data_IF_402500854585
#
_entry.id   IF_402500854585
#
_cell.length_a   1.000
_cell.length_b   1.000
_cell.length_c   1.000
_cell.angle_alpha   90.00
_cell.angle_beta   90.00
_cell.angle_gamma   90.00
#
_symmetry.space_group_name_H-M   'P 1'
#
loop_
_entity.id
_entity.type
_entity.pdbx_description
1 polymer ?
#
# COMPACT_ATOMS: atom_id res chain seq x y z
N UNK A 1 1.03 0.22 20.35
CA UNK A 1 1.56 -0.54 18.89
C UNK A 1 0.09 -0.56 18.14
N UNK A 2 0.00 -0.41 16.88
CA UNK A 2 -0.55 -0.79 15.28
C UNK A 2 -0.40 -1.17 14.74
N UNK A 3 -1.73 -1.76 13.97
CA UNK A 3 -1.35 -2.74 12.57
C UNK A 3 -1.49 -1.78 11.73
N UNK A 4 -0.14 -2.39 10.79
CA UNK A 4 -0.22 -1.32 9.63
C UNK A 4 -0.18 -2.79 8.58
N UNK A 5 -0.35 -2.29 7.53
CA UNK A 5 -0.86 -3.08 6.20
C UNK A 5 -0.46 -1.99 5.09
N UNK A 6 0.70 -2.62 4.94
CA UNK A 6 1.54 -2.00 3.21
C UNK A 6 1.30 -2.84 2.25
N UNK A 7 0.27 -1.91 1.06
CA UNK A 7 0.54 -2.83 -0.36
C UNK A 7 1.27 -2.44 -0.99
N UNK A 8 1.53 -3.57 -1.90
CA UNK A 8 2.59 -3.36 -2.60
C UNK A 8 3.72 -3.92 -1.85
N UNK A 9 4.82 -4.89 -2.66
CA UNK A 9 5.85 -5.13 -1.88
C UNK A 9 7.27 -4.91 -2.79
N UNK A 10 6.75 -3.66 -3.36
CA UNK A 10 8.38 -2.77 -4.39
C UNK A 10 9.29 -1.85 -3.31
N UNK A 11 10.01 -1.52 -3.84
CA UNK A 11 11.05 -0.74 -3.03
C UNK A 11 10.67 0.08 -1.63
N UNK A 12 9.60 1.48 -2.27
CA UNK A 12 9.31 2.09 -1.82
C UNK A 12 8.21 1.33 -0.33
N UNK A 13 6.99 0.46 -0.80
CA UNK A 13 6.49 -0.15 0.25
C UNK A 13 7.39 -0.71 0.86
N UNK A 14 8.40 -1.29 0.76
CA UNK A 14 9.04 -2.26 1.37
C UNK A 14 10.31 -1.62 2.66
N UNK A 15 10.72 -0.05 2.23
CA UNK A 15 11.92 0.83 2.52
C UNK A 15 11.18 1.10 3.63
N UNK A 16 9.78 1.70 4.03
CA UNK A 16 8.55 2.11 4.69
C UNK A 16 8.03 0.84 5.52
N UNK A 17 8.39 -0.48 5.71
CA UNK A 17 8.06 -0.95 6.76
C UNK A 17 9.39 -1.23 7.81
N UNK A 18 10.71 -0.56 7.68
CA UNK A 18 11.38 -0.91 8.68
C UNK A 18 11.05 0.25 9.14
N UNK A 19 11.01 1.45 9.13
CA UNK A 19 10.85 2.71 10.69
C UNK A 19 9.17 2.06 11.41
N UNK A 20 8.32 1.40 10.48
CA UNK A 20 7.15 1.01 11.49
C UNK A 20 7.64 -0.40 12.12
N UNK A 21 8.33 -0.84 11.66
CA UNK A 21 8.81 -1.89 12.68
C UNK A 21 9.74 -1.64 13.82
N UNK A 22 10.56 -0.40 13.62
CA UNK A 22 11.82 0.14 14.72
C UNK A 22 10.72 0.88 15.55
N UNK A 23 9.45 1.13 15.14
CA UNK A 23 8.26 1.87 16.45
C UNK A 23 7.78 0.84 16.56
N UNK A 24 7.97 -0.68 16.89
CA UNK A 24 7.37 -1.47 17.53
C UNK A 24 5.38 -1.61 17.18
N UNK A 25 5.33 -1.42 15.58
CA UNK A 25 4.09 -1.59 14.71
C UNK A 25 3.94 -3.07 14.63
N UNK A 26 2.84 -3.34 14.45
CA UNK A 26 2.71 -5.03 13.95
C UNK A 26 2.59 -4.47 12.18
N UNK A 27 3.60 -4.79 11.67
CA UNK A 27 3.86 -4.58 10.40
C UNK A 27 3.60 -5.42 9.18
N UNK A 28 3.12 -5.72 8.23
CA UNK A 28 2.85 -6.17 7.05
C UNK A 28 2.61 -6.00 6.09
N UNK A 29 3.53 -6.35 4.95
CA UNK A 29 3.75 -5.97 3.34
C UNK A 29 2.50 -6.90 2.38
N UNK A 30 1.05 -7.01 1.70
CA UNK A 30 0.49 -7.61 1.34
C UNK A 30 1.05 -7.09 -0.58
N UNK A 31 1.24 -7.90 -1.21
CA UNK A 31 1.56 -7.77 -2.49
C UNK A 31 0.25 -7.45 -3.71
N UNK A 32 0.39 -7.10 -4.72
CA UNK A 32 -0.79 -6.65 -5.32
C UNK A 32 -0.58 -8.35 -6.53
N UNK A 33 -1.76 -8.07 -7.01
CA UNK A 33 -1.79 -9.25 -7.89
C UNK A 33 -0.62 -9.36 -9.16
N UNK A 34 0.16 -8.23 -8.87
CA UNK A 34 0.94 -8.93 -9.99
C UNK A 34 2.20 -9.08 -9.25
N UNK A 35 2.49 -8.82 -8.05
CA UNK A 35 3.87 -9.57 -7.09
C UNK A 35 4.10 -10.98 -6.89
N UNK A 36 3.47 -11.82 -7.00
CA UNK A 36 3.20 -12.99 -6.09
C UNK A 36 4.61 -13.87 -6.60
N UNK A 37 5.22 -13.72 -7.88
CA UNK A 37 6.48 -13.92 -8.25
C UNK A 37 7.50 -13.39 -7.80
N UNK A 38 7.22 -12.24 -7.19
CA UNK A 38 8.41 -11.23 -6.66
C UNK A 38 8.58 -11.51 -5.64
N UNK A 39 7.14 -11.73 -4.49
CA UNK A 39 7.51 -11.79 -3.11
C UNK A 39 8.27 -13.48 -3.22
N UNK A 40 7.67 -14.29 -3.70
CA UNK A 40 8.18 -15.40 -3.91
C UNK A 40 9.91 -15.57 -3.88
N UNK A 41 10.35 -14.65 -5.30
CA UNK A 41 12.03 -14.24 -5.00
C UNK A 41 12.41 -13.93 -3.85
N UNK A 42 11.76 -13.00 -2.88
CA UNK A 42 12.21 -12.72 -1.67
C UNK A 42 12.34 -13.58 -0.80
N UNK A 43 11.19 -14.57 -0.94
CA UNK A 43 10.90 -15.37 0.22
C UNK A 43 12.46 -16.52 0.42
N UNK A 44 12.54 -16.91 -1.43
CA UNK A 44 13.54 -18.04 -1.34
C UNK A 44 14.89 -17.85 -1.36
N UNK A 45 15.52 -16.24 -1.60
CA UNK A 45 16.47 -15.64 -1.21
C UNK A 45 16.45 -15.16 -0.22
N UNK A 46 16.38 -15.42 1.39
CA UNK A 46 17.10 -15.07 2.78
C UNK A 46 15.96 -14.14 2.83
N UNK A 47 15.03 -13.81 2.17
CA UNK A 47 13.87 -12.48 1.96
C UNK A 47 14.59 -11.15 1.69
N UNK A 48 15.63 -11.74 0.78
CA UNK A 48 16.22 -10.24 0.10
C UNK A 48 15.60 -9.78 -0.55
N UNK A 49 15.36 -7.84 -0.24
CA UNK A 49 14.76 -7.19 -1.76
C UNK A 49 15.67 -7.30 -2.43
N UNK A 50 15.21 -7.60 -3.62
CA UNK A 50 16.50 -6.95 -4.78
C UNK A 50 16.90 -5.72 -5.27
N UNK A 51 15.64 -4.80 -5.50
CA UNK A 51 15.77 -3.51 -5.74
C UNK A 51 16.52 -2.84 -4.37
N UNK A 52 16.13 -3.08 -3.01
CA UNK A 52 16.88 -2.23 -1.94
C UNK A 52 18.27 -3.12 -1.68
N UNK A 53 18.90 -4.20 -1.77
CA UNK A 53 19.72 -4.78 -1.29
C UNK A 53 20.11 -5.37 -0.08
N UNK A 54 18.78 -5.30 0.36
CA UNK A 54 18.49 -5.55 1.75
C UNK A 54 17.46 -6.57 2.48
N UNK A 55 18.07 -7.70 3.36
CA UNK A 55 17.46 -8.28 3.94
C UNK A 55 15.71 -7.53 4.88
N UNK A 56 14.65 -8.19 4.32
CA UNK A 56 13.55 -8.35 5.29
C UNK A 56 13.51 -8.88 6.87
N UNK A 57 13.45 -8.22 7.94
CA UNK A 57 13.41 -8.77 9.21
C UNK A 57 12.09 -9.72 8.72
N UNK A 58 12.28 -10.71 9.57
CA UNK A 58 11.29 -11.71 9.90
C UNK A 58 10.14 -11.52 10.63
N UNK A 59 10.28 -10.55 11.58
CA UNK A 59 9.19 -9.65 12.31
C UNK A 59 8.12 -8.88 11.32
N UNK A 60 8.91 -8.35 9.87
CA UNK A 60 7.86 -8.22 9.11
C UNK A 60 7.17 -9.36 8.33
N UNK A 61 5.25 -9.18 8.44
CA UNK A 61 4.54 -10.47 7.47
C UNK A 61 4.73 -9.81 6.20
N UNK A 62 5.31 -10.61 5.08
CA UNK A 62 5.42 -11.01 3.48
C UNK A 62 4.37 -11.67 3.14
N UNK A 63 3.20 -11.28 2.27
CA UNK A 63 2.19 -11.98 2.18
C UNK A 63 1.26 -11.55 0.95
N UNK A 64 1.12 -12.72 0.38
CA UNK A 64 0.56 -12.80 -1.05
C UNK A 64 -0.74 -12.22 -1.58
N UNK A 65 -1.02 -11.79 -2.62
CA UNK A 65 -2.20 -11.31 -2.58
C UNK A 65 -3.24 -12.33 -2.50
N UNK A 66 -3.25 -13.31 -2.62
CA UNK A 66 -4.70 -14.61 -2.30
C UNK A 66 -5.11 -14.05 -0.69
N UNK A 67 -4.07 -13.87 0.06
CA UNK A 67 -4.63 -13.33 1.13
C UNK A 67 -4.75 -12.05 1.34
N UNK A 68 -5.07 -11.08 0.46
CA UNK A 68 -5.47 -9.50 0.22
C UNK A 68 -6.85 -9.05 1.17
N UNK A 69 -7.29 -9.73 0.72
CA UNK A 69 -9.10 -9.61 1.86
C UNK A 69 -9.01 -9.92 2.95
N UNK A 70 -8.55 -10.75 3.73
CA UNK A 70 -8.26 -11.42 4.62
C UNK A 70 -7.16 -10.84 5.66
N UNK A 71 -6.20 -9.85 5.26
CA UNK A 71 -5.18 -9.32 5.80
C UNK A 71 -5.66 -8.06 5.95
N UNK A 72 -6.30 -7.71 5.08
CA UNK A 72 -7.08 -5.99 4.62
C UNK A 72 -7.93 -5.90 6.26
N UNK A 73 -8.76 -7.10 6.49
CA UNK A 73 -10.25 -7.21 7.08
C UNK A 73 -9.72 -7.76 8.55
N UNK A 74 -8.73 -7.72 8.33
CA UNK A 74 -8.15 -8.42 10.13
C UNK A 74 -7.71 -7.31 11.46
N UNK A 75 -8.93 -6.17 11.03
CA UNK A 75 -8.63 -4.45 12.32
C UNK A 75 -7.17 -3.61 12.19
N UNK A 76 -7.26 -3.44 10.87
CA UNK A 76 -5.92 -2.60 10.78
C UNK A 76 -6.01 -1.05 10.76
N UNK A 77 -5.67 -0.67 11.67
CA UNK A 77 -5.24 0.78 11.74
C UNK A 77 -4.63 2.07 10.53
N UNK A 78 -4.03 1.15 9.65
CA UNK A 78 -3.33 2.50 9.19
C UNK A 78 -3.08 1.23 7.34
N UNK A 79 -3.62 1.71 6.47
CA UNK A 79 -2.95 1.45 5.16
C UNK A 79 -2.41 2.25 4.74
N UNK A 80 -1.11 1.47 4.20
CA UNK A 80 -0.12 2.26 3.24
C UNK A 80 0.06 1.78 1.69
N UNK A 81 0.01 2.79 0.93
CA UNK A 81 -0.17 2.52 -0.22
C UNK A 81 1.54 2.61 -1.08
N UNK A 82 2.15 1.53 -1.57
CA UNK A 82 3.20 1.33 -1.81
C UNK A 82 3.28 1.17 -3.10
N UNK A 83 2.10 1.48 -3.94
CA UNK A 83 1.92 1.21 -5.57
C UNK A 83 2.41 2.30 -6.20
N UNK A 84 2.04 1.60 -7.38
CA UNK A 84 2.71 2.49 -8.61
C UNK A 84 1.50 3.72 -9.19
N UNK A 85 1.78 4.80 -9.78
CA UNK A 85 0.29 5.67 -10.01
C UNK A 85 -0.66 4.86 -10.59
N UNK A 86 0.08 4.44 -11.43
CA UNK A 86 -1.07 3.31 -12.49
C UNK A 86 -1.76 1.79 -12.02
N UNK A 87 -1.55 2.05 -10.34
CA UNK A 87 -1.99 0.88 -9.37
C UNK A 87 -3.54 1.93 -8.79
N UNK A 88 -2.91 3.20 -8.80
CA UNK A 88 -4.75 4.15 -7.84
C UNK A 88 -5.93 3.26 -8.61
N UNK A 89 -6.86 3.04 -9.76
CA UNK A 89 -7.67 2.55 -9.97
C UNK A 89 -7.50 1.37 -9.43
N UNK A 90 -6.92 0.09 -9.61
CA UNK A 90 -7.17 -0.93 -8.90
C UNK A 90 -7.01 -1.30 -7.32
N UNK A 91 -6.44 0.05 -7.12
CA UNK A 91 -6.53 -0.22 -5.55
C UNK A 91 -7.37 0.42 -5.07
N UNK A 92 -8.31 1.65 -5.23
CA UNK A 92 -9.72 1.44 -5.31
C UNK A 92 -10.69 0.59 -5.15
N UNK A 93 -10.57 -0.09 -6.06
CA UNK A 93 -11.76 -1.64 -6.46
C UNK A 93 -11.41 -2.55 -5.28
N UNK A 94 -10.08 -2.79 -4.57
CA UNK A 94 -9.99 -3.74 -4.02
C UNK A 94 -10.38 -2.98 -2.42
N UNK A 95 -9.98 -1.71 -2.18
CA UNK A 95 -10.78 -1.19 -1.35
C UNK A 95 -12.34 -1.11 -0.77
N UNK A 96 -12.81 -0.93 -2.11
CA UNK A 96 -14.15 -0.62 -2.03
C UNK A 96 -14.32 -2.46 -1.81
N UNK A 97 -13.79 -3.44 -2.33
CA UNK A 97 -14.33 -4.72 -1.98
C UNK A 97 -14.43 -5.30 -0.74
N UNK A 98 -13.16 -4.87 -0.36
CA UNK A 98 -12.90 -4.69 1.62
C UNK A 98 -13.74 -4.08 2.50
N UNK A 99 -14.05 -2.92 2.17
CA UNK A 99 -14.50 -1.80 2.94
C UNK A 99 -15.78 -1.26 2.15
N UNK A 100 -16.87 -2.07 1.73
CA UNK A 100 -18.22 -0.92 1.45
C UNK A 100 -18.97 -1.30 2.40
N UNK A 101 -18.91 -2.26 3.07
CA UNK A 101 -20.12 -2.51 4.51
C UNK A 101 -19.53 -2.03 5.80
N UNK A 102 -17.89 -1.44 5.75
CA UNK A 102 -17.36 -1.62 6.95
C UNK A 102 -16.24 -0.38 6.92
N UNK A 103 -16.01 0.80 8.13
CA UNK A 103 -15.12 1.61 8.00
C UNK A 103 -13.75 1.54 7.24
N UNK A 104 -13.31 2.58 6.19
CA UNK A 104 -12.63 2.35 5.55
C UNK A 104 -10.96 2.70 6.74
N UNK A 105 -10.00 2.52 7.00
CA UNK A 105 -8.96 2.37 8.20
C UNK A 105 -8.29 3.98 7.38
N UNK A 106 -7.31 4.57 7.83
CA UNK A 106 -6.73 5.96 7.53
C UNK A 106 -5.78 5.07 6.38
N UNK A 107 -5.23 6.29 5.93
CA UNK A 107 -4.48 5.72 4.58
C UNK A 107 -3.49 6.82 4.43
N UNK A 108 -2.24 6.10 4.24
CA UNK A 108 -1.37 6.63 3.33
C UNK A 108 -0.49 6.59 2.49
N UNK A 109 -0.57 7.48 1.45
CA UNK A 109 -0.04 7.13 0.15
C UNK A 109 1.74 8.00 -0.16
N UNK A 110 1.83 6.69 -0.51
CA UNK A 110 3.53 6.98 -0.91
C UNK A 110 3.99 7.13 -2.00
N UNK A 111 2.64 6.73 -3.36
CA UNK A 111 3.04 7.03 -4.73
C UNK A 111 3.21 8.63 -5.17
N UNK A 112 3.84 8.58 -5.76
CA UNK A 112 3.79 9.94 -6.40
C UNK A 112 3.74 10.39 -7.64
N UNK A 113 3.33 11.28 -7.76
CA UNK A 113 2.94 11.88 -9.25
C UNK A 113 1.73 12.55 -9.00
N UNK A 114 1.10 13.13 -10.22
CA UNK A 114 0.01 13.47 -11.05
C UNK A 114 -0.78 12.70 -11.71
N UNK A 115 -2.24 13.13 -12.00
CA UNK A 115 -3.05 12.63 -12.68
C UNK A 115 -3.66 13.65 -13.74
N UNK A 116 -4.59 13.16 -14.68
CA UNK A 116 -5.37 14.17 -15.33
C UNK A 116 -6.67 13.59 -15.60
N UNK A 117 -7.62 14.57 -15.10
CA UNK A 117 -9.38 14.58 -14.64
C UNK A 117 -9.56 16.23 -15.02
N UNK A 118 -10.50 15.64 -16.07
CA UNK A 118 -11.36 16.79 -16.87
C UNK A 118 -10.31 18.23 -17.88
N UNK A 119 -9.40 17.47 -18.50
CA UNK A 119 -8.46 18.27 -18.80
C UNK A 119 -7.41 19.46 -18.04
N UNK A 120 -7.49 18.99 -16.75
CA UNK A 120 -7.05 19.41 -15.21
C UNK A 120 -5.92 18.45 -14.82
N UNK A 121 -4.94 19.27 -13.96
CA UNK A 121 -3.87 18.38 -13.20
C UNK A 121 -4.90 17.47 -11.76
N UNK A 122 -4.61 16.37 -11.58
CA UNK A 122 -5.45 16.01 -10.26
C UNK A 122 -4.58 15.63 -9.38
N UNK A 123 -4.07 15.46 -8.06
CA UNK A 123 -3.40 14.78 -7.02
C UNK A 123 -3.58 13.59 -7.36
N UNK A 124 -2.99 12.56 -6.94
CA UNK A 124 -3.39 10.93 -6.44
C UNK A 124 -4.11 10.54 -5.42
N UNK A 125 -3.88 11.36 -4.66
CA UNK A 125 -4.71 11.52 -3.28
C UNK A 125 -6.24 11.68 -3.47
N UNK A 126 -6.57 13.35 -4.34
CA UNK A 126 -7.99 13.59 -4.99
C UNK A 126 -8.42 12.48 -5.68
N UNK A 127 -7.41 11.92 -7.35
CA UNK A 127 -8.00 10.91 -7.66
C UNK A 127 -8.84 9.70 -7.03
N UNK A 128 -8.01 9.18 -5.83
CA UNK A 128 -8.43 7.85 -4.83
C UNK A 128 -9.54 8.47 -4.14
N UNK A 129 -9.79 9.57 -3.62
CA UNK A 129 -11.01 9.87 -2.92
C UNK A 129 -12.12 9.93 -3.46
N UNK A 130 -12.05 10.83 -5.07
CA UNK A 130 -12.99 10.43 -6.08
C UNK A 130 -13.42 9.24 -6.31
N UNK A 131 -12.46 8.45 -6.79
CA UNK A 131 -12.65 6.93 -7.21
C UNK A 131 -13.66 6.06 -6.33
N UNK A 132 -12.97 5.97 -4.91
CA UNK A 132 -13.81 5.68 -3.61
C UNK A 132 -15.41 6.43 -3.22
N UNK A 133 -15.36 7.48 -3.02
CA UNK A 133 -16.40 8.22 -3.51
C UNK A 133 -17.63 7.90 -4.06
N UNK A 134 -17.08 7.84 -5.52
CA UNK A 134 -18.27 7.21 -6.55
C UNK A 134 -18.49 6.07 -6.65
N UNK A 135 -17.65 5.08 -5.42
CA UNK A 135 -18.12 3.41 -5.38
C UNK A 135 -19.04 3.84 -4.05
N UNK A 136 -19.07 4.67 -3.23
CA UNK A 136 -20.20 5.07 -2.11
C UNK A 136 -19.52 4.76 -0.95
N UNK A 137 -18.10 4.77 -0.54
CA UNK A 137 -17.37 4.85 0.48
C UNK A 137 -16.89 6.96 0.09
N UNK A 138 -17.86 7.23 1.78
CA UNK A 138 -18.30 8.89 1.36
C UNK A 138 -16.84 9.41 2.25
N UNK A 139 -16.33 8.87 3.57
CA UNK A 139 -15.40 8.77 4.59
C UNK A 139 -13.98 8.44 4.26
N UNK A 140 -12.68 9.13 3.71
CA UNK A 140 -11.71 8.74 3.23
C UNK A 140 -10.73 9.45 3.61
N UNK A 141 -10.01 9.36 5.09
CA UNK A 141 -8.69 9.64 5.25
C UNK A 141 -7.88 9.75 4.75
N UNK A 142 -7.27 10.21 4.22
CA UNK A 142 -5.54 9.90 3.01
C UNK A 142 -4.92 10.85 3.55
N UNK A 143 -3.75 10.54 4.05
CA UNK A 143 -2.47 11.70 3.97
C UNK A 143 -1.33 11.40 2.61
N UNK A 144 -0.62 11.89 1.91
CA UNK A 144 0.43 11.72 1.23
C UNK A 144 1.66 11.93 2.06
N UNK A 145 2.93 11.04 1.46
CA UNK A 145 4.18 12.06 1.34
C UNK A 145 4.37 12.56 0.50
N UNK A 146 4.99 13.70 0.77
CA UNK A 146 5.17 15.39 -0.03
C UNK A 146 7.01 14.50 -0.24
N UNK A 147 7.61 15.45 -1.44
CA UNK A 147 9.20 15.78 -1.40
C UNK A 147 9.62 15.22 -2.83
N UNK A 148 10.76 15.72 -3.35
CA UNK A 148 11.25 15.54 -4.53
C UNK A 148 12.42 13.72 -3.77
N UNK A 149 11.54 12.74 -4.40
CA UNK A 149 12.16 11.59 -4.77
C UNK A 149 12.76 11.51 -6.04
N UNK A 150 13.90 11.35 -6.19
CA UNK A 150 14.99 10.64 -6.85
C UNK A 150 15.34 8.93 -6.61
N UNK A 151 14.45 8.05 -7.10
CA UNK A 151 14.80 6.69 -7.36
C UNK A 151 16.12 6.91 -8.25
N UNK A 152 17.09 7.37 -7.62
CA UNK A 152 18.46 6.52 -8.67
C UNK A 152 18.63 5.10 -8.17
#
# INVERSE_FOLDING_TARGET
MSKIVIIGAGAMGTAFSFPCLDNNHDTNIVGTHLENQFIDTILKNKRLHPGLNVNIPESINIIKYENFDITLSAGVDLIVLGISSKGIEWVSDQLYRVFKDKKLPNLLMLTKGLSIHENSYELLIDKLKRLLFAKGIKEVNISAVGGPCLAT
#
